data_IF_934005335987
#
_entry.id   IF_934005335987
#
_cell.length_a   1.000
_cell.length_b   1.000
_cell.length_c   1.000
_cell.angle_alpha   90.00
_cell.angle_beta   90.00
_cell.angle_gamma   90.00
#
_symmetry.space_group_name_H-M   'P 1'
#
loop_
_entity.id
_entity.type
_entity.pdbx_description
1 polymer ?
#
# COMPACT_ATOMS: atom_id res chain seq x y z
N UNK A 1 13.66 18.34 -20.24
CA UNK A 1 13.41 18.63 -21.49
C UNK A 1 14.42 17.41 -21.92
N UNK A 2 15.53 17.14 -22.33
CA UNK A 2 15.85 16.04 -23.03
C UNK A 2 15.28 14.53 -22.61
N UNK A 3 14.94 13.91 -21.46
CA UNK A 3 14.37 13.02 -21.00
C UNK A 3 12.88 13.01 -21.69
N UNK A 4 11.93 14.16 -21.87
CA UNK A 4 10.56 14.25 -22.35
C UNK A 4 11.12 14.00 -23.91
N UNK A 5 12.10 14.85 -24.65
CA UNK A 5 12.28 14.79 -25.61
C UNK A 5 12.53 13.26 -26.51
N UNK A 6 13.61 12.10 -25.62
CA UNK A 6 13.39 10.70 -26.09
C UNK A 6 12.35 9.88 -26.06
N UNK A 7 11.46 10.26 -24.27
CA UNK A 7 10.81 9.07 -23.97
C UNK A 7 9.24 9.24 -24.21
N UNK A 8 8.66 10.53 -24.54
CA UNK A 8 7.74 11.25 -24.76
C UNK A 8 6.56 10.06 -25.92
N UNK A 9 6.72 9.28 -26.34
CA UNK A 9 6.21 7.98 -27.33
C UNK A 9 6.32 6.70 -26.49
N UNK A 10 5.63 6.22 -26.73
CA UNK A 10 5.38 4.66 -25.96
C UNK A 10 6.78 4.26 -26.61
N UNK A 11 7.61 3.35 -25.86
CA UNK A 11 8.44 2.24 -25.52
C UNK A 11 8.19 1.26 -24.46
N UNK A 12 8.50 0.09 -25.12
CA UNK A 12 8.45 -1.12 -23.85
C UNK A 12 8.46 -0.77 -22.41
N UNK A 13 10.38 -0.15 -22.30
CA UNK A 13 10.80 -0.70 -21.03
C UNK A 13 10.49 0.83 -20.58
N UNK A 14 10.23 2.14 -20.78
CA UNK A 14 10.00 3.33 -20.43
C UNK A 14 8.15 3.73 -20.13
N UNK A 15 7.68 2.84 -21.06
CA UNK A 15 6.02 2.80 -20.73
C UNK A 15 5.34 1.44 -20.19
N UNK A 16 6.29 0.68 -19.43
CA UNK A 16 5.75 -0.12 -18.15
C UNK A 16 5.00 0.30 -17.27
N UNK A 17 3.69 -0.02 -17.16
CA UNK A 17 2.84 0.06 -16.42
C UNK A 17 3.20 0.67 -14.64
N UNK A 18 4.28 -0.50 -14.08
CA UNK A 18 4.77 0.39 -13.26
C UNK A 18 5.61 0.98 -12.86
N UNK A 19 6.35 1.34 -13.98
CA UNK A 19 7.33 2.20 -14.18
C UNK A 19 6.74 3.91 -14.67
N UNK A 20 5.45 3.74 -14.78
CA UNK A 20 4.75 4.85 -15.27
C UNK A 20 3.83 5.30 -14.16
N UNK A 21 3.13 4.41 -13.03
CA UNK A 21 3.08 4.96 -11.64
C UNK A 21 3.48 5.24 -11.06
N UNK A 22 5.36 4.91 -10.72
CA UNK A 22 6.24 5.45 -10.10
C UNK A 22 6.38 6.80 -10.42
N UNK A 23 6.47 7.13 -11.72
CA UNK A 23 6.56 8.54 -12.39
C UNK A 23 6.02 9.50 -12.70
N UNK A 24 4.16 9.19 -12.75
CA UNK A 24 3.57 9.48 -12.33
C UNK A 24 3.35 10.61 -11.03
N UNK A 25 3.10 9.86 -10.12
CA UNK A 25 3.89 9.60 -8.19
C UNK A 25 4.81 10.75 -8.11
N UNK A 26 6.19 10.52 -8.48
CA UNK A 26 6.78 10.63 -8.33
C UNK A 26 7.15 12.62 -8.88
N UNK A 27 6.45 12.67 -9.96
CA UNK A 27 6.53 13.93 -10.63
C UNK A 27 5.25 14.69 -10.16
N UNK A 28 4.08 13.88 -9.83
CA UNK A 28 3.52 15.07 -8.74
C UNK A 28 3.94 15.39 -7.70
N UNK A 29 4.63 14.29 -6.88
CA UNK A 29 5.18 14.70 -5.59
C UNK A 29 6.55 15.58 -5.60
N UNK A 30 7.28 16.11 -6.50
CA UNK A 30 8.00 16.95 -6.76
C UNK A 30 7.79 18.09 -7.49
N UNK A 31 6.81 18.31 -7.31
CA UNK A 31 6.33 20.13 -7.95
C UNK A 31 7.29 20.81 -7.94
N UNK A 32 7.75 21.32 -7.50
CA UNK A 32 9.16 22.62 -7.55
C UNK A 32 9.96 21.41 -9.17
N UNK A 33 9.88 20.61 -8.88
CA UNK A 33 11.22 20.64 -9.95
C UNK A 33 10.47 20.24 -11.65
N UNK A 34 8.76 20.23 -11.39
CA UNK A 34 7.79 20.08 -12.25
C UNK A 34 6.41 20.55 -12.76
N UNK A 35 5.34 20.04 -11.95
CA UNK A 35 4.14 21.00 -12.33
C UNK A 35 4.44 22.10 -11.72
N UNK A 36 4.95 22.73 -10.65
CA UNK A 36 5.45 23.87 -10.34
C UNK A 36 6.38 24.69 -10.32
N UNK A 37 7.40 24.20 -11.97
CA UNK A 37 8.25 24.59 -12.68
C UNK A 37 8.24 26.03 -12.84
N UNK A 38 9.19 27.16 -12.79
CA UNK A 38 8.95 28.24 -13.30
C UNK A 38 9.25 28.50 -15.11
N UNK A 39 9.75 28.14 -15.26
CA UNK A 39 9.48 27.64 -16.50
C UNK A 39 7.84 27.11 -17.20
N UNK A 40 7.50 28.12 -17.85
CA UNK A 40 5.94 27.89 -18.25
C UNK A 40 5.70 26.76 -19.22
N UNK A 41 7.09 27.02 -20.39
CA UNK A 41 7.37 25.83 -21.37
C UNK A 41 7.09 24.38 -21.21
N UNK A 42 8.34 24.24 -20.19
CA UNK A 42 8.72 23.03 -19.87
C UNK A 42 7.58 22.35 -18.70
N UNK A 43 7.03 23.21 -17.92
CA UNK A 43 5.96 23.06 -16.78
C UNK A 43 4.76 22.68 -17.75
N UNK A 44 4.25 23.03 -18.78
CA UNK A 44 3.12 22.74 -19.86
C UNK A 44 3.53 20.93 -20.68
N UNK A 45 4.80 21.29 -20.86
CA UNK A 45 5.52 19.52 -21.90
C UNK A 45 5.07 18.62 -20.58
N UNK A 46 5.88 18.48 -19.55
CA UNK A 46 5.22 17.63 -18.28
C UNK A 46 4.29 17.24 -17.79
N UNK A 47 3.27 18.20 -18.04
CA UNK A 47 2.02 18.31 -17.66
C UNK A 47 1.59 17.14 -18.47
N UNK A 48 1.47 17.33 -19.63
CA UNK A 48 1.33 16.88 -20.92
C UNK A 48 1.73 15.42 -21.07
N UNK A 49 2.87 15.45 -20.74
CA UNK A 49 3.28 13.87 -20.53
C UNK A 49 2.68 13.01 -19.65
N UNK A 50 2.52 13.98 -18.33
CA UNK A 50 1.95 13.06 -16.85
C UNK A 50 0.46 12.72 -17.53
N UNK A 51 -0.27 13.42 -18.28
CA UNK A 51 -1.77 13.33 -18.65
C UNK A 51 -1.80 12.04 -19.73
N UNK A 52 -0.90 12.09 -20.03
CA UNK A 52 -0.62 11.23 -21.58
C UNK A 52 -0.29 9.80 -21.10
N UNK A 53 0.38 9.79 -20.13
CA UNK A 53 1.35 8.58 -19.20
C UNK A 53 -0.20 7.96 -18.61
N UNK A 54 -0.98 9.06 -17.88
CA UNK A 54 -2.09 8.71 -17.23
C UNK A 54 -2.97 7.82 -18.19
N UNK A 55 -3.67 8.46 -19.45
CA UNK A 55 -4.21 7.00 -19.99
C UNK A 55 -3.87 6.15 -20.69
N UNK A 56 -2.57 6.56 -21.18
CA UNK A 56 -2.33 5.01 -21.14
C UNK A 56 -2.21 3.81 -20.16
N UNK A 57 -2.17 4.33 -18.81
CA UNK A 57 -2.10 3.50 -17.59
C UNK A 57 -3.81 3.34 -17.57
N UNK A 58 -4.26 4.11 -17.52
CA UNK A 58 -5.87 3.72 -17.34
C UNK A 58 -6.33 2.76 -18.00
N UNK A 59 -5.98 3.00 -19.30
CA UNK A 59 -6.54 1.86 -20.48
C UNK A 59 -6.30 0.46 -20.23
N UNK A 60 -4.98 0.34 -19.30
CA UNK A 60 -3.86 -0.79 -19.44
C UNK A 60 -3.59 -1.53 -18.23
N UNK A 61 -4.61 -0.71 -16.74
CA UNK A 61 -4.36 -1.45 -15.73
C UNK A 61 -4.75 -2.90 -15.37
N UNK A 62 -5.71 -3.31 -16.25
CA UNK A 62 -5.90 -4.46 -16.31
C UNK A 62 -4.89 -5.42 -16.70
N UNK A 63 -4.03 -5.19 -17.33
CA UNK A 63 -2.89 -6.29 -18.07
C UNK A 63 -1.19 -6.22 -16.84
N UNK A 64 -1.96 -5.01 -15.36
CA UNK A 64 -0.77 -5.36 -14.49
C UNK A 64 -0.84 -6.98 -13.66
N UNK A 65 -0.15 -8.07 -13.50
CA UNK A 65 -0.48 -9.20 -12.70
C UNK A 65 -0.74 -9.23 -11.46
N UNK A 66 -0.08 -8.69 -10.51
CA UNK A 66 0.20 -8.34 -9.21
C UNK A 66 -1.01 -7.36 -8.85
N UNK A 67 -2.06 -7.77 -7.82
CA UNK A 67 -3.30 -7.18 -7.59
C UNK A 67 -2.59 -5.85 -6.36
N UNK A 68 -1.42 -5.87 -5.98
CA UNK A 68 -0.55 -5.20 -5.74
C UNK A 68 -0.28 -4.02 -6.07
N UNK A 69 0.25 -3.93 -6.86
CA UNK A 69 1.16 -3.34 -8.51
C UNK A 69 -0.49 -2.26 -9.45
N UNK A 70 -1.62 -3.02 -8.73
CA UNK A 70 -2.89 -2.40 -9.52
C UNK A 70 -3.22 -1.37 -8.38
N UNK A 71 -3.03 -1.41 -7.31
CA UNK A 71 -3.27 -0.50 -5.81
C UNK A 71 -2.67 0.30 -6.02
N UNK A 72 -0.91 0.03 -6.52
CA UNK A 72 -0.37 1.42 -6.25
C UNK A 72 -0.40 2.35 -7.61
N UNK A 73 -0.73 1.63 -8.74
CA UNK A 73 -1.18 2.10 -10.36
C UNK A 73 -2.30 3.47 -10.10
N UNK A 74 -3.43 2.17 -9.33
CA UNK A 74 -4.56 3.54 -8.67
C UNK A 74 -4.11 4.50 -7.83
N UNK A 75 -3.59 4.19 -7.23
CA UNK A 75 -3.13 5.72 -6.50
C UNK A 75 -1.96 6.38 -7.05
N UNK A 76 -1.94 6.28 -8.46
CA UNK A 76 -0.93 7.28 -9.19
C UNK A 76 -1.77 8.05 -10.03
N UNK A 77 -3.46 6.92 -10.30
CA UNK A 77 -4.22 7.74 -11.42
C UNK A 77 -5.43 8.42 -10.30
N UNK A 78 -5.50 8.11 -8.86
CA UNK A 78 -6.04 9.01 -8.01
C UNK A 78 -5.68 10.39 -8.26
N UNK A 79 -3.98 10.19 -7.54
CA UNK A 79 -3.07 11.40 -7.34
C UNK A 79 -3.02 12.62 -8.58
N UNK A 80 -3.34 11.89 -9.86
CA UNK A 80 -3.42 12.71 -10.96
C UNK A 80 -4.67 13.32 -11.20
N UNK A 81 -5.63 12.81 -11.22
CA UNK A 81 -7.02 13.49 -10.92
C UNK A 81 -7.57 14.41 -9.89
N UNK A 82 -6.99 14.03 -8.64
CA UNK A 82 -7.17 15.16 -7.78
C UNK A 82 -5.91 15.96 -7.80
N UNK A 83 -4.86 16.09 -8.77
CA UNK A 83 -3.56 17.66 -9.37
C UNK A 83 -4.37 18.36 -9.81
N UNK A 84 -5.02 17.32 -11.37
CA UNK A 84 -5.26 18.52 -12.74
C UNK A 84 -6.76 18.85 -12.76
N UNK A 85 -7.08 19.88 -12.58
CA UNK A 85 -8.33 20.06 -12.94
C UNK A 85 -9.30 19.64 -14.71
N UNK A 86 -10.03 19.04 -14.30
CA UNK A 86 -10.94 18.64 -15.77
C UNK A 86 -10.65 16.92 -15.61
N UNK A 87 -9.37 16.53 -15.01
CA UNK A 87 -9.18 14.84 -14.88
C UNK A 87 -9.91 14.01 -13.81
N UNK A 88 -11.39 14.42 -12.94
CA UNK A 88 -11.78 14.06 -11.99
C UNK A 88 -12.35 12.10 -12.50
N UNK A 89 -12.41 12.04 -13.71
CA UNK A 89 -12.46 11.19 -13.97
C UNK A 89 -11.34 9.75 -13.72
N UNK A 90 -10.06 10.18 -13.76
CA UNK A 90 -9.46 9.22 -13.35
C UNK A 90 -9.25 8.95 -11.65
N UNK A 91 -10.38 9.85 -11.12
CA UNK A 91 -10.37 10.03 -9.73
C UNK A 91 -11.67 8.72 -9.49
N UNK A 92 -12.67 9.20 -9.86
CA UNK A 92 -13.91 8.48 -10.13
C UNK A 92 -14.22 6.75 -10.53
N UNK A 93 -13.21 6.62 -11.48
CA UNK A 93 -12.94 5.34 -11.91
C UNK A 93 -11.88 4.57 -11.43
N UNK A 94 -11.07 5.26 -10.77
CA UNK A 94 -9.91 4.50 -9.78
C UNK A 94 -10.61 3.92 -8.69
N UNK A 95 -11.57 5.04 -7.59
CA UNK A 95 -11.73 4.62 -6.48
C UNK A 95 -12.94 3.44 -6.59
N UNK A 96 -13.22 3.21 -8.07
CA UNK A 96 -14.74 1.81 -8.22
C UNK A 96 -13.76 1.05 -8.26
N UNK A 97 -12.28 0.89 -8.94
CA UNK A 97 -11.97 -0.31 -8.98
C UNK A 97 -10.70 -0.42 -8.21
N UNK A 98 -10.62 0.14 -7.05
CA UNK A 98 -10.24 0.25 -6.06
C UNK A 98 -10.82 -0.82 -4.82
N UNK A 99 -11.94 -0.06 -4.80
CA UNK A 99 -13.53 -1.24 -3.76
C UNK A 99 -13.52 -2.18 -4.47
N UNK A 100 -13.37 -3.00 -5.26
CA UNK A 100 -13.53 -3.89 -5.98
C UNK A 100 -12.24 -4.96 -5.58
N UNK A 101 -11.31 -4.17 -6.20
CA UNK A 101 -10.01 -4.72 -5.77
C UNK A 101 -9.55 -5.27 -4.47
N UNK A 102 -9.88 -4.64 -3.60
CA UNK A 102 -9.64 -4.54 -2.19
C UNK A 102 -10.78 -5.74 -1.48
N UNK A 103 -12.05 -5.60 -2.01
CA UNK A 103 -12.92 -6.90 -1.95
C UNK A 103 -12.16 -8.60 -2.56
N UNK A 104 -11.47 -8.35 -3.15
CA UNK A 104 -11.09 -9.37 -3.73
C UNK A 104 -9.41 -9.72 -2.86
N UNK A 105 -8.74 -8.94 -2.51
CA UNK A 105 -7.33 -9.30 -2.27
C UNK A 105 -7.51 -9.45 -0.60
N UNK A 106 -8.54 -8.57 -0.03
CA UNK A 106 -8.32 -9.08 1.29
C UNK A 106 -9.88 -9.93 1.85
N UNK A 107 -9.53 -10.84 3.13
CA UNK A 107 -11.37 -11.23 3.59
C UNK A 107 -11.70 -10.65 4.40
N UNK A 108 -12.47 -11.63 4.79
CA UNK A 108 -13.76 -10.84 5.37
C UNK A 108 -12.82 -10.01 7.02
N UNK A 109 -12.29 -10.57 7.40
CA UNK A 109 -11.28 -10.12 8.88
C UNK A 109 -10.40 -9.09 7.90
N UNK A 110 -9.98 -8.51 6.74
CA UNK A 110 -9.32 -7.55 6.15
C UNK A 110 -7.75 -8.70 6.22
N UNK A 111 -7.79 -9.43 6.27
CA UNK A 111 -6.37 -9.80 6.09
C UNK A 111 -5.96 -10.32 4.40
N UNK A 112 -4.73 -9.71 4.23
CA UNK A 112 -4.05 -9.84 2.62
C UNK A 112 -4.52 -11.58 2.12
N UNK A 113 -4.98 -11.86 0.79
CA UNK A 113 -4.89 -13.20 0.66
C UNK A 113 -3.25 -14.05 0.26
N UNK A 114 -2.58 -12.89 0.00
CA UNK A 114 -0.45 -13.57 0.32
C UNK A 114 0.00 -14.02 1.43
N UNK A 115 -0.77 -13.76 2.52
CA UNK A 115 -0.96 -14.06 3.98
C UNK A 115 1.08 -13.66 4.86
N UNK A 116 1.11 -12.50 3.86
CA UNK A 116 2.25 -11.64 3.90
C UNK A 116 1.88 -10.61 4.75
N UNK A 117 2.24 -10.41 5.96
CA UNK A 117 2.14 -9.38 7.08
C UNK A 117 2.95 -7.92 6.34
N UNK A 118 4.27 -8.16 5.50
CA UNK A 118 4.22 -6.64 5.43
C UNK A 118 3.16 -6.07 3.73
N UNK A 119 2.83 -7.20 2.92
CA UNK A 119 1.80 -6.92 1.92
C UNK A 119 0.76 -5.96 3.06
N UNK A 120 0.06 -6.60 4.13
CA UNK A 120 -0.92 -5.91 4.82
C UNK A 120 -0.62 -4.36 4.81
N UNK A 121 0.64 -4.23 5.84
CA UNK A 121 0.90 -3.19 6.01
C UNK A 121 1.48 -1.76 5.08
N UNK A 122 1.77 -2.44 3.49
CA UNK A 122 2.37 -2.18 2.38
C UNK A 122 0.56 -0.97 2.01
N UNK A 123 -0.03 -2.11 2.33
CA UNK A 123 -1.72 -1.66 1.67
C UNK A 123 -2.19 -0.56 2.44
N UNK A 124 -1.86 -0.47 4.14
CA UNK A 124 -2.44 0.18 5.02
C UNK A 124 -1.71 1.44 4.39
N UNK A 125 -0.92 1.33 4.60
CA UNK A 125 0.05 2.99 3.92
C UNK A 125 -0.36 3.60 2.64
N UNK A 126 -1.17 2.84 1.74
CA UNK A 126 -0.81 3.12 0.26
C UNK A 126 -2.63 3.74 0.63
N UNK A 127 -3.52 3.06 0.97
CA UNK A 127 -4.43 3.66 1.67
C UNK A 127 -4.74 4.79 2.58
N UNK A 128 -3.84 5.05 3.14
CA UNK A 128 -4.00 6.48 4.14
C UNK A 128 -3.54 7.32 2.73
N UNK A 129 -2.50 7.40 2.11
CA UNK A 129 -1.99 8.29 1.33
C UNK A 129 -3.61 8.70 0.26
N UNK A 130 -3.76 7.57 -0.14
CA UNK A 130 -5.36 7.76 -1.02
C UNK A 130 -5.89 8.57 -0.31
N UNK A 131 -6.39 8.54 1.19
CA UNK A 131 -7.24 9.39 1.67
C UNK A 131 -6.91 10.60 1.55
N UNK A 132 -5.93 10.85 2.16
CA UNK A 132 -5.06 12.10 2.58
C UNK A 132 -4.81 12.93 1.07
N UNK A 133 -4.66 11.97 -0.29
CA UNK A 133 -4.94 12.60 -1.66
C UNK A 133 -6.04 13.29 -1.67
N UNK A 134 -7.17 12.81 -1.25
CA UNK A 134 -8.46 12.84 -1.78
C UNK A 134 -8.92 14.17 -0.79
N UNK A 135 -8.46 13.93 1.28
CA UNK A 135 -8.73 15.20 1.72
C UNK A 135 -8.63 17.01 0.96
N UNK A 136 -6.92 16.71 0.91
CA UNK A 136 -6.22 17.82 0.17
C UNK A 136 -6.85 18.31 -1.04
N UNK A 137 -7.35 17.75 -1.89
CA UNK A 137 -7.97 18.17 -3.05
C UNK A 137 -9.49 18.48 -2.09
N UNK A 138 -10.10 18.59 -1.42
CA UNK A 138 -11.64 18.77 -0.97
C UNK A 138 -12.38 17.55 -1.41
N UNK A 139 -11.85 16.77 -2.23
CA UNK A 139 -12.71 15.12 -2.84
C UNK A 139 -13.38 14.36 -1.74
N UNK A 140 -14.90 13.83 -1.88
CA UNK A 140 -15.48 13.24 -0.78
C UNK A 140 -15.05 11.66 -0.98
N UNK A 141 -14.37 11.67 0.68
CA UNK A 141 -13.93 10.46 1.02
C UNK A 141 -14.93 9.08 0.88
N UNK A 142 -14.45 7.95 0.30
CA UNK A 142 -15.53 6.99 -0.07
C UNK A 142 -15.59 6.26 1.60
N UNK A 143 -17.07 5.70 2.18
CA UNK A 143 -16.93 4.78 3.43
C UNK A 143 -16.05 3.95 3.26
N UNK A 144 -15.71 3.15 2.44
CA UNK A 144 -15.26 2.15 1.81
C UNK A 144 -13.59 1.69 2.69
N UNK A 145 -13.17 3.32 2.33
CA UNK A 145 -11.87 3.79 2.67
C UNK A 145 -11.37 3.61 3.98
N UNK A 146 -12.43 4.35 5.07
CA UNK A 146 -12.18 4.06 6.19
C UNK A 146 -12.75 3.29 6.77
N UNK A 147 -13.31 2.34 6.61
CA UNK A 147 -13.64 1.21 6.81
C UNK A 147 -12.42 0.29 6.93
N UNK A 148 -12.07 0.36 5.46
CA UNK A 148 -10.69 -0.31 5.21
C UNK A 148 -8.96 -0.32 5.75
N UNK A 149 -8.70 1.05 6.07
CA UNK A 149 -8.41 1.82 7.00
C UNK A 149 -8.26 1.40 8.73
N UNK A 150 -9.51 1.59 8.85
CA UNK A 150 -9.63 0.75 10.45
C UNK A 150 -9.18 -0.32 10.41
N UNK A 151 -9.38 -1.03 9.36
CA UNK A 151 -9.58 -2.40 9.67
C UNK A 151 -8.51 -3.38 9.66
N UNK A 152 -7.42 -2.30 8.67
CA UNK A 152 -5.85 -3.12 8.70
C UNK A 152 -5.21 -2.29 9.53
N UNK A 153 -5.46 -1.00 10.14
CA UNK A 153 -4.67 -0.42 11.07
C UNK A 153 -4.72 -1.33 12.36
N UNK A 154 -6.14 -1.77 12.96
CA UNK A 154 -6.31 -2.79 14.11
C UNK A 154 -5.60 -4.17 14.06
N UNK A 155 -5.41 -4.34 12.81
CA UNK A 155 -4.42 -5.56 12.83
C UNK A 155 -2.71 -5.62 12.73
N UNK A 156 -2.43 -3.61 12.17
CA UNK A 156 -1.27 -4.05 12.52
C UNK A 156 -1.08 -3.37 13.67
N UNK A 157 -1.86 -2.76 14.37
CA UNK A 157 -1.37 -2.32 15.67
C UNK A 157 -1.26 -3.81 16.53
N UNK A 158 -2.15 -4.73 16.53
CA UNK A 158 -2.05 -6.24 16.90
C UNK A 158 -1.16 -7.05 16.72
N UNK A 159 -0.56 -7.13 15.52
CA UNK A 159 0.82 -7.29 15.09
C UNK A 159 2.05 -6.59 15.53
N UNK A 160 2.09 -5.51 15.81
CA UNK A 160 3.20 -5.25 16.17
C UNK A 160 3.52 -5.14 18.07
N UNK A 161 4.66 -5.43 17.94
CA UNK A 161 5.58 -5.96 19.15
C UNK A 161 5.93 -4.30 20.01
N UNK A 162 6.17 -4.23 21.03
CA UNK A 162 6.93 -3.08 21.60
C UNK A 162 7.98 -2.50 21.80
N UNK A 163 8.93 -3.35 20.77
CA UNK A 163 9.81 -2.90 20.24
C UNK A 163 9.98 -2.77 18.82
N UNK A 164 8.85 -2.25 18.18
CA UNK A 164 8.28 -1.59 16.92
C UNK A 164 8.69 -2.59 15.67
N UNK A 165 8.73 -3.73 15.74
CA UNK A 165 9.03 -4.71 15.58
C UNK A 165 7.91 -5.92 14.80
N UNK A 166 8.02 -6.43 13.93
CA UNK A 166 6.35 -7.26 13.74
C UNK A 166 6.81 -8.72 13.35
N UNK A 167 5.98 -10.01 13.51
CA UNK A 167 6.25 -11.10 13.54
C UNK A 167 6.61 -11.72 12.40
N UNK A 168 7.44 -12.05 12.16
CA UNK A 168 8.11 -12.76 10.72
C UNK A 168 7.69 -14.20 10.28
N UNK A 169 6.42 -13.94 9.77
CA UNK A 169 5.58 -15.33 9.48
C UNK A 169 5.30 -14.94 7.38
N UNK A 170 5.39 -16.27 6.73
CA UNK A 170 4.45 -15.68 5.54
C UNK A 170 5.45 -15.13 4.66
N UNK A 171 7.15 -15.39 4.47
CA UNK A 171 7.78 -14.61 3.85
C UNK A 171 8.13 -12.69 4.38
N UNK A 172 7.97 -12.85 5.25
CA UNK A 172 8.04 -10.88 5.85
C UNK A 172 9.72 -11.26 6.90
N UNK A 173 9.77 -10.33 5.95
CA UNK A 173 11.30 -9.86 6.50
C UNK A 173 11.50 -9.22 7.47
N UNK A 174 11.99 -9.02 7.88
CA UNK A 174 13.04 -7.90 9.35
C UNK A 174 12.01 -6.57 8.61
N UNK A 175 11.80 -6.25 9.58
CA UNK A 175 11.33 -4.62 9.06
C UNK A 175 10.75 -3.66 10.55
N UNK A 176 12.01 -2.61 10.96
CA UNK A 176 11.32 -1.80 11.50
C UNK A 176 10.57 -0.99 11.11
N UNK A 177 9.32 -1.00 12.35
CA UNK A 177 7.95 0.17 12.20
C UNK A 177 8.18 1.39 12.68
N UNK A 178 9.07 1.57 13.19
CA UNK A 178 9.40 2.60 13.77
C UNK A 178 8.85 4.27 12.72
N UNK A 179 9.18 4.55 11.64
CA UNK A 179 9.24 5.24 10.62
C UNK A 179 8.17 5.17 10.43
N UNK A 180 7.10 3.93 10.27
CA UNK A 180 5.69 3.64 9.93
C UNK A 180 4.60 3.77 10.84
N UNK A 181 5.22 3.67 12.05
CA UNK A 181 4.74 4.59 13.49
C UNK A 181 4.37 6.03 13.35
N UNK A 182 5.68 6.44 12.67
CA UNK A 182 6.11 8.66 13.26
C UNK A 182 4.69 8.45 12.01
N UNK A 183 4.73 7.78 10.70
CA UNK A 183 3.98 7.98 9.50
C UNK A 183 2.41 8.22 9.86
N UNK A 184 1.61 7.04 10.60
CA UNK A 184 0.89 6.69 11.05
C UNK A 184 0.18 7.38 11.62
N UNK A 185 0.96 8.28 13.12
CA UNK A 185 0.63 9.16 13.97
C UNK A 185 1.03 11.08 13.67
N UNK A 186 1.42 11.06 12.33
CA UNK A 186 1.56 12.23 11.64
C UNK A 186 0.49 12.48 11.34
N UNK A 187 -0.34 11.53 10.70
CA UNK A 187 -1.58 11.48 10.13
C UNK A 187 -3.03 11.34 10.51
N UNK A 188 -2.56 11.92 12.24
CA UNK A 188 -3.41 11.53 12.63
C UNK A 188 -4.48 9.91 13.57
N UNK A 189 -3.74 8.85 12.98
CA UNK A 189 -4.37 7.69 13.12
C UNK A 189 -3.57 7.22 14.40
N UNK A 190 -4.96 6.42 15.09
CA UNK A 190 -4.90 5.80 16.47
C UNK A 190 -5.50 4.25 16.54
N UNK A 191 -4.42 3.43 16.31
CA UNK A 191 -5.48 2.03 16.21
C UNK A 191 -5.10 1.11 17.17
N UNK A 192 -6.44 0.28 17.62
CA UNK A 192 -6.22 -0.24 18.71
C UNK A 192 -6.35 -1.86 18.62
N UNK A 193 -5.73 -2.47 19.28
CA UNK A 193 -5.34 -3.63 19.91
C UNK A 193 -6.77 -4.26 19.28
N UNK A 194 -7.33 -5.42 18.47
CA UNK A 194 -7.97 -6.09 18.27
C UNK A 194 -7.87 -7.79 17.91
N UNK A 195 -7.42 -7.99 19.46
CA UNK A 195 -6.90 -9.80 19.28
C UNK A 195 -8.03 -11.06 18.98
N UNK A 196 -9.63 -10.35 18.95
CA UNK A 196 -10.62 -11.14 18.79
C UNK A 196 -11.09 -11.39 17.75
N UNK A 197 -11.15 -10.61 16.84
CA UNK A 197 -10.97 -11.23 15.46
C UNK A 197 -9.89 -11.30 14.26
N UNK A 198 -8.93 -11.53 14.76
CA UNK A 198 -7.32 -11.86 13.82
C UNK A 198 -7.62 -12.97 13.37
N UNK A 199 -6.67 -13.55 12.07
CA UNK A 199 -6.12 -14.71 12.13
C UNK A 199 -4.93 -15.16 13.20
N UNK A 200 -4.56 -14.27 13.87
CA UNK A 200 -3.56 -14.68 15.04
C UNK A 200 -4.19 -15.02 16.39
N UNK A 201 -3.18 -15.90 17.08
CA UNK A 201 -3.26 -16.39 18.66
C UNK A 201 -2.52 -15.31 18.74
N UNK A 202 -3.05 -14.60 20.06
CA UNK A 202 -2.45 -13.98 20.96
C UNK A 202 -2.08 -14.53 22.60
N UNK A 203 -0.92 -14.69 22.77
CA UNK A 203 -0.76 -14.85 24.58
C UNK A 203 0.05 -13.96 24.72
N UNK A 204 -0.68 -13.07 25.97
CA UNK A 204 0.38 -12.75 27.23
C UNK A 204 0.33 -13.20 28.63
N UNK A 205 1.52 -12.86 28.71
CA UNK A 205 1.57 -13.59 30.37
C UNK A 205 2.67 -12.83 31.19
N UNK A 206 2.38 -11.38 31.77
CA UNK A 206 3.29 -10.71 32.02
C UNK A 206 4.19 -10.01 31.35
N UNK A 207 5.47 -10.19 31.26
CA UNK A 207 6.51 -10.12 30.08
C UNK A 207 6.52 -10.73 28.97
N UNK A 208 6.17 -11.78 29.12
CA UNK A 208 5.83 -12.75 28.30
C UNK A 208 4.94 -12.45 27.29
N UNK A 209 5.27 -12.04 25.80
CA UNK A 209 4.21 -12.52 24.63
C UNK A 209 4.39 -13.65 23.67
N UNK A 210 3.23 -14.38 23.16
CA UNK A 210 3.27 -14.86 22.02
C UNK A 210 2.37 -14.48 21.24
N UNK A 211 2.79 -14.86 19.99
CA UNK A 211 1.73 -14.54 18.92
C UNK A 211 2.14 -15.61 17.41
N UNK A 212 0.66 -16.63 16.68
CA UNK A 212 0.60 -17.70 16.68
C UNK A 212 0.09 -17.42 15.22
N UNK A 213 0.32 -17.70 14.44
CA UNK A 213 -0.74 -17.42 12.66
C UNK A 213 -1.20 -19.13 12.95
N UNK A 214 -2.45 -18.83 13.03
CA UNK A 214 -3.80 -19.64 12.71
C UNK A 214 -4.22 -19.66 11.42
N UNK A 215 -3.62 -18.87 10.23
CA UNK A 215 -3.88 -18.53 9.15
C UNK A 215 -4.21 -20.02 8.25
N UNK A 216 -5.00 -20.16 7.36
CA UNK A 216 -5.14 -21.05 6.28
C UNK A 216 -3.78 -20.82 5.32
N UNK A 217 -3.39 -21.41 4.33
CA UNK A 217 -2.20 -21.25 3.58
C UNK A 217 -2.95 -20.78 2.89
N UNK A 218 -2.34 -19.54 1.76
CA UNK A 218 -2.32 -19.07 0.34
C UNK A 218 -2.92 -20.56 -0.74
N UNK A 219 -3.26 -19.44 -1.78
CA UNK A 219 -3.20 -20.36 -2.95
C UNK A 219 -2.12 -20.39 -3.24
N UNK A 220 -2.06 -21.59 -4.25
CA UNK A 220 -1.18 -22.11 -4.75
C UNK A 220 -0.29 -20.84 -5.58
N UNK A 221 -0.82 -20.02 -6.26
CA UNK A 221 -0.43 -18.97 -6.67
C UNK A 221 0.65 -17.98 -6.10
N UNK A 222 0.22 -18.02 -4.63
CA UNK A 222 1.15 -17.43 -3.84
C UNK A 222 1.89 -18.25 -2.76
N UNK A 223 2.28 -19.44 -3.29
CA UNK A 223 2.40 -20.32 -2.11
C UNK A 223 4.29 -20.33 -2.53
N UNK A 224 4.73 -19.71 -3.42
CA UNK A 224 6.29 -19.84 -3.35
C UNK A 224 6.66 -18.80 -1.87
N UNK A 225 6.06 -18.21 -2.24
CA UNK A 225 6.37 -17.05 -0.48
C UNK A 225 6.03 -17.59 0.33
N UNK A 226 5.21 -18.59 0.86
CA UNK A 226 4.63 -18.54 2.15
C UNK A 226 5.53 -19.18 2.81
N UNK A 227 6.33 -20.32 2.45
CA UNK A 227 7.48 -21.22 3.50
C UNK A 227 7.00 -21.92 4.26
N UNK A 228 5.83 -22.62 4.37
CA UNK A 228 4.83 -23.60 4.99
C UNK A 228 4.61 -23.21 6.36
N UNK A 229 4.47 -21.73 6.38
CA UNK A 229 4.25 -21.02 7.36
C UNK A 229 2.77 -21.65 8.70
N UNK A 230 2.22 -22.83 8.32
CA UNK A 230 1.04 -22.31 9.20
C UNK A 230 1.42 -23.08 10.46
N UNK A 231 0.74 -22.59 11.86
CA UNK A 231 1.52 -22.47 13.05
C UNK A 231 2.79 -22.33 13.74
N UNK A 232 3.10 -21.50 12.36
CA UNK A 232 4.10 -20.76 13.07
C UNK A 232 4.20 -19.92 13.93
N UNK A 233 4.52 -19.57 15.16
CA UNK A 233 4.49 -18.85 16.29
C UNK A 233 5.95 -18.25 16.67
N UNK A 234 5.69 -17.01 17.41
CA UNK A 234 6.66 -16.22 18.21
C UNK A 234 6.83 -15.45 19.36
N UNK A 235 7.60 -15.60 20.36
CA UNK A 235 8.06 -15.43 21.47
C UNK A 235 8.78 -14.08 21.48
N UNK A 236 8.47 -13.14 22.55
CA UNK A 236 9.15 -12.25 22.85
C UNK A 236 8.79 -12.08 24.83
N UNK A 237 10.20 -11.39 25.15
CA UNK A 237 10.11 -11.57 26.71
C UNK A 237 10.78 -9.91 26.89
N UNK A 238 10.43 -8.94 27.70
CA UNK A 238 10.78 -7.68 27.98
C UNK A 238 11.21 -6.73 26.19
N UNK A 239 10.56 -7.25 25.70
CA UNK A 239 10.68 -6.39 24.13
C UNK A 239 11.86 -7.37 23.60
N UNK A 240 12.49 -8.05 23.88
CA UNK A 240 13.34 -9.45 23.16
C UNK A 240 12.61 -10.61 22.27
N UNK A 241 13.07 -10.82 21.64
CA UNK A 241 12.58 -11.99 20.63
C UNK A 241 13.38 -13.35 21.60
N UNK A 242 12.94 -14.31 21.79
CA UNK A 242 12.99 -15.18 22.22
C UNK A 242 12.95 -16.90 21.29
N UNK A 243 11.94 -16.59 20.89
CA UNK A 243 11.62 -17.66 19.41
C UNK A 243 11.22 -16.58 18.45
N UNK A 244 12.26 -16.88 17.57
CA UNK A 244 11.50 -16.26 16.44
C UNK A 244 11.88 -17.01 14.86
N UNK A 245 10.51 -17.00 13.78
CA UNK A 245 10.85 -17.59 12.82
C UNK A 245 12.06 -16.26 11.91
N UNK A 246 12.20 -17.64 10.84
CA UNK A 246 13.49 -17.27 10.00
C UNK A 246 13.63 -16.36 9.28
N UNK A 247 12.06 -15.96 8.97
CA UNK A 247 11.54 -15.11 7.56
C UNK A 247 12.36 -15.43 6.39
N UNK A 248 12.37 -14.70 5.51
CA UNK A 248 12.68 -15.01 4.26
C UNK A 248 14.32 -14.84 3.94
#
# INVERSE_FOLDING_TARGET
DAWLEKNNNYQSTTWDLLVLANRIIFWITSPSLTIRHDDLIYRTKITNSILKQCVHLSKNITHLHSKKDRIYALFSLILAGTTFEGYKKFTDSSIKILNNQLKNILDKKGFVETKNIQDQFWILHHLILIKESLYLAQYPIPEFLDERIEQLGKLYASLLYANDTIPLFNGAKYYDCSNFNQFIKSKGYKFVKDNNESHFLFGKIKKLEAIMDTNNPPSDFYSQDYQAGCLSFEMMYGGTKIITNCGY
#
